data_IF_766722100763
#
_entry.id   IF_766722100763
#
_cell.length_a   1.000
_cell.length_b   1.000
_cell.length_c   1.000
_cell.angle_alpha   90.00
_cell.angle_beta   90.00
_cell.angle_gamma   90.00
#
_symmetry.space_group_name_H-M   'P 1'
#
loop_
_entity.id
_entity.type
_entity.pdbx_description
1 polymer ?
#
# COMPACT_ATOMS: atom_id res chain seq x y z
N UNK A 1 74.30 4.98 -13.54
CA UNK A 1 73.05 5.98 -13.62
C UNK A 1 72.19 5.03 -14.38
N UNK A 2 71.23 4.09 -13.46
CA UNK A 2 70.13 3.22 -14.14
C UNK A 2 69.27 3.63 -13.73
N UNK A 3 68.10 4.07 -14.16
CA UNK A 3 67.17 4.18 -14.20
C UNK A 3 65.84 3.10 -13.74
N UNK A 4 65.29 3.44 -12.45
CA UNK A 4 64.18 2.71 -12.50
C UNK A 4 62.57 2.94 -13.22
N UNK A 5 62.27 2.68 -14.24
CA UNK A 5 60.98 2.98 -14.17
C UNK A 5 59.92 1.83 -13.39
N UNK A 6 58.86 2.70 -12.67
CA UNK A 6 57.77 1.96 -12.17
C UNK A 6 56.89 2.01 -12.50
N UNK A 7 56.11 0.64 -13.23
CA UNK A 7 55.11 0.16 -13.76
C UNK A 7 53.92 0.61 -12.60
N UNK A 8 53.25 1.19 -12.42
CA UNK A 8 51.88 1.44 -11.39
C UNK A 8 50.75 0.90 -12.46
N UNK A 9 50.86 -0.47 -12.12
CA UNK A 9 49.38 -1.35 -12.35
C UNK A 9 48.58 -0.97 -11.97
N UNK A 10 47.33 -0.05 -12.93
CA UNK A 10 45.96 0.09 -12.35
C UNK A 10 44.99 -1.28 -12.30
N UNK A 11 44.81 -1.61 -11.27
CA UNK A 11 43.99 -3.02 -10.83
C UNK A 11 42.12 -2.35 -11.31
N UNK A 12 41.96 -1.97 -12.34
CA UNK A 12 40.45 -1.79 -12.63
C UNK A 12 39.63 -3.00 -12.15
N UNK A 13 38.29 -2.77 -11.00
CA UNK A 13 37.90 -3.41 -10.46
C UNK A 13 36.47 -3.69 -11.01
N UNK A 14 36.48 -4.46 -11.94
CA UNK A 14 35.38 -5.33 -12.57
C UNK A 14 34.04 -5.12 -11.54
N UNK A 15 33.40 -4.50 -11.70
CA UNK A 15 32.20 -4.46 -11.15
C UNK A 15 31.38 -5.38 -12.04
N UNK A 16 31.30 -6.71 -11.43
CA UNK A 16 30.45 -7.59 -11.84
C UNK A 16 29.14 -7.06 -11.34
N UNK A 17 27.78 -6.36 -12.35
CA UNK A 17 26.92 -6.23 -11.90
C UNK A 17 25.94 -7.57 -11.87
N UNK A 18 25.84 -7.83 -10.43
CA UNK A 18 25.35 -9.32 -10.03
C UNK A 18 23.97 -9.45 -10.73
N UNK A 19 24.01 -10.87 -11.84
CA UNK A 19 22.78 -11.52 -12.16
C UNK A 19 21.80 -11.14 -11.17
N UNK A 20 20.39 -10.93 -11.37
CA UNK A 20 19.26 -10.86 -10.43
C UNK A 20 18.90 -12.21 -10.69
N UNK A 21 18.65 -12.86 -9.34
CA UNK A 21 18.44 -14.22 -9.01
C UNK A 21 17.08 -14.88 -9.92
N UNK A 22 17.37 -16.15 -10.56
CA UNK A 22 16.37 -16.60 -11.37
C UNK A 22 15.04 -16.22 -10.49
N UNK A 23 14.12 -16.05 -11.87
CA UNK A 23 12.83 -16.13 -11.22
C UNK A 23 12.10 -17.51 -11.27
N UNK A 24 11.39 -17.93 -10.17
CA UNK A 24 11.33 -19.29 -9.26
C UNK A 24 9.99 -19.72 -10.32
N UNK A 25 10.08 -20.95 -10.42
CA UNK A 25 9.01 -21.36 -11.12
C UNK A 25 7.61 -21.26 -11.25
N UNK A 26 7.04 -21.35 -9.91
CA UNK A 26 5.56 -20.98 -9.21
C UNK A 26 5.69 -19.23 -9.72
N UNK A 27 6.66 -18.34 -9.92
CA UNK A 27 6.47 -17.05 -10.21
C UNK A 27 6.11 -16.64 -11.73
N UNK A 28 6.64 -18.05 -12.40
CA UNK A 28 6.66 -18.09 -14.12
C UNK A 28 5.39 -18.36 -14.54
N UNK A 29 4.49 -19.18 -13.52
CA UNK A 29 3.20 -19.62 -13.94
C UNK A 29 2.19 -18.67 -13.58
N UNK A 30 2.64 -17.58 -12.75
CA UNK A 30 1.61 -16.68 -13.20
C UNK A 30 1.64 -15.68 -14.44
N UNK A 31 0.60 -15.33 -15.39
CA UNK A 31 0.77 -14.99 -16.44
C UNK A 31 0.67 -13.24 -16.49
N UNK A 32 1.78 -12.60 -16.81
CA UNK A 32 1.71 -11.06 -16.55
C UNK A 32 1.70 -10.70 -18.05
N UNK A 33 1.13 -9.93 -18.50
CA UNK A 33 1.03 -8.84 -19.77
C UNK A 33 1.16 -7.55 -19.85
N UNK A 34 1.44 -6.71 -20.11
CA UNK A 34 1.31 -5.49 -20.52
C UNK A 34 1.47 -4.76 -21.59
N UNK A 35 0.58 -3.94 -22.10
CA UNK A 35 0.59 -2.48 -22.70
C UNK A 35 0.29 -1.05 -22.71
N UNK A 36 1.09 -0.42 -23.50
CA UNK A 36 1.09 0.80 -23.55
C UNK A 36 2.39 1.21 -22.89
N UNK A 37 2.48 2.45 -22.34
CA UNK A 37 4.00 2.65 -22.02
C UNK A 37 3.56 3.30 -20.10
N UNK A 38 4.40 2.44 -19.09
CA UNK A 38 4.44 2.74 -18.01
C UNK A 38 5.36 4.47 -17.88
N UNK A 39 4.33 5.06 -17.08
CA UNK A 39 5.75 6.11 -16.87
C UNK A 39 6.91 6.35 -15.78
N UNK A 40 6.52 5.33 -14.61
CA UNK A 40 7.36 4.90 -13.42
C UNK A 40 8.34 3.66 -14.33
N UNK A 41 9.67 3.47 -14.02
CA UNK A 41 10.67 2.72 -14.62
C UNK A 41 9.52 0.86 -14.24
N UNK A 42 9.67 0.94 -13.24
CA UNK A 42 8.75 -0.34 -12.70
C UNK A 42 7.32 -0.07 -11.67
N UNK A 43 6.51 -0.83 -12.01
CA UNK A 43 5.32 -1.25 -11.01
C UNK A 43 5.60 -2.14 -10.24
N UNK A 44 5.79 -1.89 -8.44
CA UNK A 44 5.78 -2.90 -7.48
C UNK A 44 4.55 -3.73 -7.46
N UNK A 45 4.10 -5.20 -7.99
CA UNK A 45 3.16 -5.61 -7.25
C UNK A 45 3.26 -6.51 -6.46
N UNK A 46 2.13 -6.42 -5.62
CA UNK A 46 2.16 -7.21 -4.52
C UNK A 46 1.35 -8.74 -4.95
N UNK A 47 1.74 -9.77 -5.12
CA UNK A 47 1.28 -11.08 -5.37
C UNK A 47 0.74 -12.20 -4.76
N UNK A 48 -0.14 -12.72 -4.30
CA UNK A 48 -1.07 -13.63 -3.40
C UNK A 48 -1.09 -15.28 -4.61
N UNK A 49 -1.07 -16.01 -4.79
CA UNK A 49 -1.51 -16.93 -5.19
C UNK A 49 -1.53 -18.28 -4.24
N UNK A 50 -2.18 -18.57 -4.01
CA UNK A 50 -2.97 -19.72 -2.82
C UNK A 50 -1.98 -20.76 -2.95
N UNK A 51 -1.73 -21.34 -3.80
CA UNK A 51 -0.51 -22.78 -3.81
C UNK A 51 0.12 -22.49 -4.87
N UNK A 52 1.00 -20.90 -3.94
CA UNK A 52 2.40 -20.91 -5.54
C UNK A 52 3.23 -19.44 -5.05
N UNK A 53 3.57 -18.70 -5.37
CA UNK A 53 3.94 -17.16 -5.58
C UNK A 53 3.64 -16.50 -4.52
N UNK A 54 4.11 -16.09 -3.51
CA UNK A 54 3.79 -14.77 -2.56
C UNK A 54 4.81 -14.14 -2.46
N UNK A 55 4.27 -12.97 -2.95
CA UNK A 55 5.51 -11.76 -2.25
C UNK A 55 5.54 -10.56 -3.55
N UNK A 56 6.46 -10.18 -3.34
CA UNK A 56 6.44 -9.21 -4.50
C UNK A 56 7.42 -8.89 -5.82
N UNK A 57 6.72 -8.27 -6.64
CA UNK A 57 8.05 -8.19 -7.76
C UNK A 57 7.68 -6.95 -8.36
N UNK A 58 9.12 -7.01 -9.11
CA UNK A 58 8.97 -5.35 -9.79
C UNK A 58 8.46 -6.22 -11.49
N UNK A 59 7.45 -5.19 -11.90
CA UNK A 59 7.19 -5.37 -13.21
C UNK A 59 7.82 -4.37 -14.11
N UNK A 60 8.45 -4.51 -15.42
CA UNK A 60 8.69 -3.31 -16.24
C UNK A 60 7.12 -2.72 -16.99
N UNK A 61 7.86 -1.94 -18.07
CA UNK A 61 6.62 -1.57 -18.87
C UNK A 61 5.88 -2.70 -19.59
N UNK A 62 6.64 -3.32 -19.75
CA UNK A 62 6.68 -4.71 -20.85
C UNK A 62 6.11 -5.70 -20.21
N UNK A 63 5.64 -5.71 -19.31
CA UNK A 63 5.14 -7.03 -17.90
C UNK A 63 6.35 -8.04 -18.01
N UNK A 64 7.74 -7.81 -17.94
CA UNK A 64 8.84 -8.53 -17.38
C UNK A 64 9.21 -8.08 -16.11
N UNK A 65 9.15 -9.42 -15.31
CA UNK A 65 9.78 -9.54 -14.17
C UNK A 65 10.90 -8.89 -13.85
N UNK A 66 11.42 -7.72 -13.43
CA UNK A 66 12.92 -7.16 -13.17
C UNK A 66 13.49 -7.72 -11.99
N UNK A 67 12.76 -8.09 -10.92
CA UNK A 67 13.33 -8.19 -9.68
C UNK A 67 11.78 -9.13 -8.77
N UNK A 68 12.40 -9.36 -7.76
CA UNK A 68 10.98 -10.39 -6.69
C UNK A 68 11.59 -10.54 -5.67
N UNK A 69 10.62 -10.38 -4.64
CA UNK A 69 11.11 -10.71 -3.63
C UNK A 69 10.13 -12.14 -3.11
N UNK A 70 10.47 -13.13 -2.61
CA UNK A 70 9.18 -14.02 -1.66
C UNK A 70 9.04 -13.85 -0.10
N UNK A 71 7.76 -13.92 0.64
CA UNK A 71 7.48 -13.81 1.84
C UNK A 71 6.91 -14.81 2.22
N UNK A 72 6.92 -15.35 3.40
CA UNK A 72 6.50 -16.73 3.85
C UNK A 72 5.01 -17.03 3.71
N UNK A 73 4.28 -15.74 4.14
CA UNK A 73 2.51 -15.81 4.44
C UNK A 73 2.30 -14.49 3.27
N UNK A 74 1.43 -13.74 3.85
CA UNK A 74 0.64 -12.86 2.60
C UNK A 74 1.48 -11.37 1.95
N UNK A 75 1.53 -10.92 1.26
CA UNK A 75 2.16 -9.80 0.83
C UNK A 75 1.20 -8.45 1.34
N UNK A 76 1.61 -8.42 2.54
CA UNK A 76 0.70 -6.57 3.14
C UNK A 76 1.56 -5.39 1.89
N UNK A 77 1.89 -4.78 3.19
CA UNK A 77 2.25 -3.14 2.45
C UNK A 77 3.67 -3.21 2.51
N UNK A 78 4.14 -2.37 1.12
CA UNK A 78 5.45 -2.24 0.72
C UNK A 78 5.90 -0.97 0.94
N UNK A 79 7.50 -0.43 0.96
CA UNK A 79 7.83 0.98 0.82
C UNK A 79 9.28 0.71 1.01
N UNK A 80 10.13 1.81 0.73
CA UNK A 80 11.23 2.12 -0.01
C UNK A 80 12.08 3.06 0.59
N UNK A 81 13.15 2.81 1.94
CA UNK A 81 13.60 3.91 2.71
C UNK A 81 15.21 4.34 1.54
N UNK A 82 15.39 5.71 1.94
CA UNK A 82 16.13 6.66 1.36
C UNK A 82 17.50 5.96 0.91
N UNK A 83 18.00 5.04 1.56
CA UNK A 83 19.20 3.74 1.02
C UNK A 83 18.75 2.89 -0.54
N UNK A 84 17.73 3.19 -0.50
CA UNK A 84 16.96 2.47 -2.08
C UNK A 84 16.46 0.73 -1.45
N UNK A 85 16.92 0.37 -0.18
CA UNK A 85 16.47 -0.86 -0.04
C UNK A 85 14.80 -0.79 0.49
N UNK A 86 14.03 -2.35 -0.16
CA UNK A 86 12.80 -1.72 0.55
C UNK A 86 12.61 -2.43 1.97
N UNK A 87 11.40 -2.16 2.85
CA UNK A 87 10.92 -2.33 3.42
C UNK A 87 9.71 -2.90 3.46
N UNK A 88 9.35 -4.35 3.42
CA UNK A 88 7.98 -5.38 3.35
C UNK A 88 7.37 -5.65 4.58
N UNK A 89 6.11 -6.06 4.89
CA UNK A 89 5.80 -6.58 5.88
C UNK A 89 4.89 -7.52 5.13
N UNK A 90 5.19 -9.07 5.84
CA UNK A 90 5.11 -10.01 5.46
C UNK A 90 3.90 -10.62 6.90
N UNK A 91 3.16 -11.14 6.55
CA UNK A 91 1.78 -11.69 7.58
C UNK A 91 2.09 -12.71 8.29
N UNK A 92 1.81 -12.54 9.83
CA UNK A 92 2.31 -12.88 10.63
C UNK A 92 4.05 -13.58 11.41
N UNK A 93 4.84 -12.68 10.41
CA UNK A 93 6.19 -12.85 10.47
C UNK A 93 7.00 -11.61 10.91
N UNK A 94 6.74 -10.37 10.15
CA UNK A 94 6.68 -8.72 10.82
C UNK A 94 7.10 -7.92 9.56
N UNK A 95 8.22 -7.09 9.99
CA UNK A 95 8.75 -6.42 8.86
C UNK A 95 10.05 -6.47 8.57
N UNK A 96 10.46 -6.74 7.19
CA UNK A 96 11.99 -7.02 6.72
C UNK A 96 12.49 -5.58 5.71
N UNK A 97 13.75 -5.18 6.28
CA UNK A 97 13.90 -4.57 5.10
C UNK A 97 15.13 -5.14 4.31
N UNK A 98 14.91 -5.17 3.23
CA UNK A 98 15.72 -6.21 2.01
C UNK A 98 16.38 -5.32 1.53
N UNK A 99 17.92 -5.42 1.32
CA UNK A 99 18.63 -5.03 -0.15
C UNK A 99 18.19 -5.19 -1.80
N UNK A 100 19.16 -4.76 -2.79
CA UNK A 100 18.79 -4.94 -3.86
C UNK A 100 18.75 -6.36 -4.50
N UNK A 101 19.44 -7.03 -3.63
CA UNK A 101 19.97 -8.77 -3.86
C UNK A 101 19.07 -9.43 -3.22
N UNK A 102 18.04 -8.58 -2.94
CA UNK A 102 17.10 -9.55 -2.03
C UNK A 102 17.64 -10.29 -0.60
N UNK A 103 19.27 -9.55 -0.10
CA UNK A 103 19.26 -9.76 1.24
C UNK A 103 18.55 -9.04 2.75
N UNK A 104 17.92 -9.74 3.34
CA UNK A 104 17.87 -8.97 4.56
C UNK A 104 18.52 -8.36 5.41
N UNK A 105 18.60 -6.96 5.51
CA UNK A 105 19.46 -6.34 6.32
C UNK A 105 19.02 -5.90 7.59
N UNK A 106 17.63 -5.45 7.84
CA UNK A 106 16.48 -5.56 9.08
C UNK A 106 15.71 -6.26 9.40
N UNK A 107 15.10 -6.91 10.12
CA UNK A 107 13.93 -7.17 10.47
C UNK A 107 13.08 -6.94 12.23
N UNK A 108 12.16 -6.86 12.01
CA UNK A 108 11.12 -6.62 13.36
C UNK A 108 10.40 -7.66 13.17
N UNK A 109 10.39 -8.51 14.11
CA UNK A 109 9.85 -10.10 14.37
C UNK A 109 8.20 -9.55 14.92
N UNK A 110 7.38 -10.15 14.60
CA UNK A 110 5.90 -10.49 15.09
C UNK A 110 6.19 -10.83 16.66
N UNK A 111 5.64 -10.13 17.35
CA UNK A 111 5.81 -10.31 18.66
C UNK A 111 4.78 -11.04 19.25
N UNK A 112 3.57 -10.37 19.23
CA UNK A 112 2.48 -10.61 19.55
C UNK A 112 0.71 -10.62 18.63
N UNK A 113 0.84 -12.30 18.39
CA UNK A 113 -0.18 -12.80 17.76
C UNK A 113 -1.41 -11.86 17.41
N UNK A 114 -1.94 -11.68 19.33
CA UNK A 114 -2.92 -10.87 19.29
C UNK A 114 -2.88 -9.24 18.41
N UNK A 115 -2.20 -8.86 18.71
CA UNK A 115 -1.39 -7.19 18.05
C UNK A 115 -1.18 -7.53 16.63
N UNK A 116 -1.51 -8.64 15.82
CA UNK A 116 -0.45 -9.13 14.46
C UNK A 116 -0.46 -7.25 13.76
N UNK A 117 0.91 -7.44 13.31
CA UNK A 117 1.09 -6.24 12.27
C UNK A 117 0.16 -6.82 10.86
N UNK A 118 -0.35 -5.51 10.49
CA UNK A 118 -1.30 -5.72 9.20
C UNK A 118 -1.44 -4.64 8.14
N UNK A 119 -1.50 -5.22 7.16
CA UNK A 119 -2.13 -3.79 6.12
C UNK A 119 -0.73 -3.42 5.43
N UNK A 120 -0.88 -2.01 6.17
CA UNK A 120 0.75 -0.78 5.63
C UNK A 120 1.60 -0.75 6.44
N UNK A 121 2.00 -0.64 5.89
CA UNK A 121 3.41 0.36 5.96
C UNK A 121 3.48 2.45 5.32
N UNK A 122 4.79 2.46 5.66
CA UNK A 122 5.36 3.68 4.78
C UNK A 122 6.56 4.27 5.72
N UNK A 123 7.17 4.90 4.72
CA UNK A 123 8.64 5.29 5.14
C UNK A 123 8.08 6.58 5.42
N UNK A 124 8.83 7.03 6.60
CA UNK A 124 8.59 8.73 7.13
C UNK A 124 9.84 9.77 6.05
N UNK A 125 9.38 10.84 6.42
CA UNK A 125 10.68 11.54 5.79
C UNK A 125 12.17 11.43 6.50
N UNK A 126 11.94 11.11 7.91
CA UNK A 126 13.26 10.66 8.81
C UNK A 126 13.38 9.20 8.41
N UNK A 127 12.91 8.33 7.58
CA UNK A 127 13.25 7.03 6.76
C UNK A 127 13.47 6.13 8.31
N UNK A 128 12.52 6.24 9.10
CA UNK A 128 11.76 5.36 9.91
C UNK A 128 10.35 4.99 9.10
N UNK A 129 9.91 3.79 9.54
CA UNK A 129 9.03 2.67 9.37
C UNK A 129 7.34 3.04 10.11
N UNK A 130 6.31 3.77 9.64
CA UNK A 130 5.35 3.53 10.05
C UNK A 130 4.70 2.59 9.46
N UNK A 131 3.80 1.83 10.70
CA UNK A 131 2.94 0.58 10.56
C UNK A 131 2.55 0.04 11.07
N UNK A 132 0.83 -0.68 10.52
CA UNK A 132 -0.31 -0.71 11.11
C UNK A 132 -0.27 -1.95 12.31
N UNK A 133 -0.39 -2.20 13.34
CA UNK A 133 -0.65 -3.10 14.11
C UNK A 133 -2.32 -3.31 14.62
N UNK A 134 -2.89 -4.20 15.14
CA UNK A 134 -3.79 -4.56 16.48
C UNK A 134 -3.70 -3.97 17.47
N UNK A 135 -4.66 -3.59 18.03
CA UNK A 135 -4.13 -3.18 19.52
C UNK A 135 -6.04 -3.80 19.86
N UNK A 136 -5.36 -4.66 21.27
CA UNK A 136 -6.73 -5.65 21.41
C UNK A 136 -6.81 -5.51 22.82
N UNK A 137 -8.12 -4.73 23.14
CA UNK A 137 -8.57 -4.57 24.38
C UNK A 137 -9.97 -5.30 24.60
N UNK A 138 -10.33 -5.47 26.30
CA UNK A 138 -11.37 -6.10 26.63
C UNK A 138 -12.61 -4.64 26.64
N UNK A 139 -14.04 -5.26 25.76
CA UNK A 139 -15.06 -4.23 25.55
C UNK A 139 -15.91 -4.83 25.57
N UNK A 140 -16.57 -4.35 26.59
CA UNK A 140 -18.27 -5.07 27.23
C UNK A 140 -18.11 -6.18 26.81
N UNK A 141 -16.97 -6.91 27.87
CA UNK A 141 -16.61 -8.48 27.75
C UNK A 141 -16.69 -9.20 27.20
N UNK A 142 -16.22 -8.62 25.86
CA UNK A 142 -15.56 -9.00 24.85
C UNK A 142 -14.06 -9.09 24.28
N UNK A 143 -13.16 -9.74 23.56
CA UNK A 143 -12.05 -9.31 23.14
C UNK A 143 -12.80 -8.29 21.94
N UNK A 144 -11.86 -7.11 21.25
CA UNK A 144 -11.82 -5.72 20.61
C UNK A 144 -10.77 -5.80 19.93
N UNK A 145 -10.64 -5.86 18.44
CA UNK A 145 -9.52 -5.53 17.77
C UNK A 145 -9.80 -4.11 17.61
N UNK A 146 -8.93 -3.00 17.93
CA UNK A 146 -8.81 -1.68 17.97
C UNK A 146 -7.38 -1.90 17.26
N UNK A 147 -6.84 -0.31 16.73
CA UNK A 147 -5.79 0.02 15.67
C UNK A 147 -4.41 0.71 16.77
N UNK A 148 -3.50 0.28 16.08
CA UNK A 148 -2.52 1.24 16.64
C UNK A 148 -1.13 1.52 15.36
N UNK A 149 -0.80 2.76 15.63
CA UNK A 149 0.14 2.83 14.67
C UNK A 149 1.59 2.89 14.96
N UNK A 150 2.81 1.92 14.96
CA UNK A 150 4.18 2.30 15.19
C UNK A 150 4.90 2.84 14.54
N UNK A 151 6.10 3.24 14.96
CA UNK A 151 6.89 3.53 14.10
C UNK A 151 8.51 2.97 14.64
N UNK A 152 9.06 2.26 13.63
CA UNK A 152 10.21 1.59 13.50
C UNK A 152 11.29 2.10 12.94
N UNK A 153 12.41 2.34 13.70
CA UNK A 153 13.62 2.85 13.05
C UNK A 153 14.88 1.48 13.05
N UNK A 154 14.82 1.54 11.74
CA UNK A 154 15.44 -0.15 11.24
C UNK A 154 17.28 -0.04 11.47
N UNK A 155 17.56 0.95 11.99
CA UNK A 155 19.14 1.54 11.88
C UNK A 155 19.20 1.41 13.54
N UNK A 156 18.32 1.43 14.40
CA UNK A 156 18.67 1.73 15.99
C UNK A 156 18.03 0.47 16.02
N UNK A 157 17.01 -0.54 15.93
CA UNK A 157 15.94 -1.44 16.57
C UNK A 157 15.06 -0.74 17.24
N UNK A 158 15.03 0.57 17.36
CA UNK A 158 14.03 1.28 18.10
C UNK A 158 12.63 1.48 17.47
N UNK A 159 11.31 1.03 18.23
CA UNK A 159 10.13 0.61 17.93
C UNK A 159 8.88 1.24 18.57
N UNK A 160 8.37 2.02 18.84
CA UNK A 160 7.83 2.74 19.41
C UNK A 160 6.02 2.64 19.43
N UNK A 161 4.73 2.56 19.96
CA UNK A 161 4.03 3.28 19.61
C UNK A 161 3.28 4.47 20.01
N UNK A 162 2.84 4.80 18.25
CA UNK A 162 2.65 6.56 18.45
C UNK A 162 1.41 6.83 18.43
N UNK A 163 0.22 5.95 17.74
CA UNK A 163 -1.01 6.19 18.23
C UNK A 163 -2.06 4.73 18.26
N UNK A 164 -2.81 5.05 19.02
CA UNK A 164 -4.03 3.99 19.05
C UNK A 164 -5.25 4.91 19.65
N UNK A 165 -6.08 3.70 18.25
CA UNK A 165 -7.75 3.95 18.68
C UNK A 165 -8.35 4.35 19.54
N UNK A 166 -7.96 3.23 20.58
CA UNK A 166 -8.81 3.25 22.11
C UNK A 166 -8.43 4.69 22.49
N UNK A 167 -7.68 5.78 22.53
CA UNK A 167 -7.67 7.21 23.27
C UNK A 167 -8.46 8.17 22.51
N UNK A 168 -8.49 8.15 21.24
CA UNK A 168 -9.26 9.19 20.30
C UNK A 168 -10.26 8.91 20.04
N UNK A 169 -10.83 7.31 20.17
CA UNK A 169 -12.46 6.56 19.32
C UNK A 169 -12.90 5.76 20.44
N UNK A 170 -14.47 6.11 20.12
CA UNK A 170 -15.22 4.96 20.85
C UNK A 170 -16.30 3.92 20.43
N UNK A 171 -15.96 2.95 20.58
CA UNK A 171 -16.13 1.82 20.16
C UNK A 171 -17.88 1.26 20.32
N UNK A 172 -17.93 1.87 21.18
CA UNK A 172 -19.94 2.40 21.42
C UNK A 172 -20.30 3.33 20.16
N UNK A 173 -19.72 3.70 19.85
CA UNK A 173 -20.40 5.20 19.01
C UNK A 173 -19.69 5.06 17.39
N UNK A 174 -18.33 5.02 17.11
CA UNK A 174 -17.36 4.51 16.38
C UNK A 174 -17.39 3.31 15.29
N UNK A 175 -18.82 2.67 15.30
CA UNK A 175 -18.38 1.23 14.63
C UNK A 175 -20.18 0.99 13.71
N UNK A 176 -19.32 0.05 12.97
CA UNK A 176 -20.81 -0.25 11.61
C UNK A 176 -21.64 -1.92 12.03
N UNK A 177 -22.11 -2.35 11.37
CA UNK A 177 -22.80 -3.50 11.48
C UNK A 177 -21.51 -4.34 10.78
N UNK A 178 -20.55 -3.84 10.47
CA UNK A 178 -19.43 -4.85 9.67
C UNK A 178 -18.65 -5.35 11.46
N UNK A 179 -18.57 -4.93 12.21
CA UNK A 179 -18.00 -5.13 12.80
C UNK A 179 -18.04 -6.77 13.97
N UNK A 180 -16.69 -7.40 14.00
CA UNK A 180 -17.25 -8.65 14.25
C UNK A 180 -15.58 -8.92 14.57
N UNK A 181 -15.16 -8.47 16.03
CA UNK A 181 -14.08 -9.10 16.37
C UNK A 181 -13.12 -7.40 16.25
N UNK A 182 -13.07 -7.26 15.31
CA UNK A 182 -12.77 -6.13 14.97
C UNK A 182 -13.48 -4.75 14.61
N UNK A 183 -13.38 -3.73 15.25
CA UNK A 183 -14.31 -2.26 14.88
C UNK A 183 -13.94 -1.63 13.38
N UNK A 184 -12.63 -0.96 13.60
CA UNK A 184 -12.23 -0.27 12.60
C UNK A 184 -11.60 -0.61 11.11
N UNK A 185 -10.67 -2.05 11.07
CA UNK A 185 -10.17 -2.76 10.20
C UNK A 185 -9.15 -1.82 9.09
N UNK A 186 -8.41 -1.19 9.85
CA UNK A 186 -6.74 0.48 9.01
C UNK A 186 -6.58 -0.72 8.27
N UNK A 187 -6.52 -0.05 6.85
CA UNK A 187 -5.95 -0.61 5.65
C UNK A 187 -5.03 0.25 5.07
N UNK A 188 -4.73 1.31 5.32
CA UNK A 188 -3.61 2.04 4.53
C UNK A 188 -3.27 3.54 6.13
N UNK A 189 -1.86 3.54 5.68
CA UNK A 189 -1.35 4.86 6.35
C UNK A 189 -0.88 5.39 4.94
N UNK A 190 -0.65 6.70 5.18
CA UNK A 190 0.08 8.30 4.34
C UNK A 190 0.39 8.75 5.38
N UNK A 191 1.76 9.50 4.73
CA UNK A 191 2.27 10.88 5.62
C UNK A 191 2.05 12.38 4.84
N UNK A 192 0.76 12.62 5.14
CA UNK A 192 0.62 14.09 4.36
C UNK A 192 1.99 15.35 4.38
N UNK A 193 1.48 15.86 3.62
CA UNK A 193 2.82 16.95 3.24
C UNK A 193 2.89 17.82 4.11
N UNK A 194 1.68 17.97 5.35
CA UNK A 194 2.21 18.22 6.35
C UNK A 194 2.49 17.56 7.99
N UNK A 195 3.09 16.64 7.77
CA UNK A 195 4.02 15.83 8.34
C UNK A 195 2.43 15.41 9.38
N UNK A 196 1.20 15.51 8.98
CA UNK A 196 -0.24 14.64 9.67
C UNK A 196 -0.07 13.32 8.75
N UNK A 197 -0.95 11.96 9.33
CA UNK A 197 -1.02 10.78 9.15
C UNK A 197 -2.37 10.70 8.49
N UNK A 198 -2.27 10.29 7.21
CA UNK A 198 -4.21 9.57 7.00
C UNK A 198 -4.25 8.35 7.53
N UNK A 199 -5.11 7.73 8.14
CA UNK A 199 -5.24 5.98 8.33
C UNK A 199 -6.78 5.91 7.75
N UNK A 200 -6.94 5.61 7.24
CA UNK A 200 -8.01 4.43 6.07
C UNK A 200 -8.17 3.40 7.46
N UNK A 201 -9.92 3.67 7.24
CA UNK A 201 -11.00 2.54 8.16
C UNK A 201 -11.98 1.91 7.02
N UNK A 202 -11.45 0.48 6.96
CA UNK A 202 -12.84 -0.53 6.00
C UNK A 202 -13.95 -0.64 6.14
N UNK A 203 -14.39 -0.86 7.99
CA UNK A 203 -15.25 -1.04 8.49
C UNK A 203 -16.23 -0.07 8.15
N UNK A 204 -15.94 1.48 8.82
CA UNK A 204 -16.74 2.58 8.76
C UNK A 204 -16.73 3.36 7.86
N UNK A 205 -15.83 3.00 6.58
CA UNK A 205 -15.51 3.51 5.55
C UNK A 205 -15.36 4.89 5.76
N UNK A 206 -13.96 5.69 6.60
CA UNK A 206 -13.84 6.59 7.02
C UNK A 206 -12.17 7.06 6.67
N UNK A 207 -11.58 7.95 6.49
CA UNK A 207 -10.53 8.52 6.10
C UNK A 207 -10.30 9.39 7.59
N UNK A 208 -9.20 9.03 8.68
CA UNK A 208 -8.75 10.00 9.38
C UNK A 208 -7.40 10.85 9.00
N UNK A 209 -7.63 11.93 10.05
CA UNK A 209 -6.27 12.34 9.39
C UNK A 209 -5.60 12.71 10.95
N UNK A 210 -4.64 12.23 11.57
CA UNK A 210 -3.57 12.42 13.04
C UNK A 210 -2.69 13.62 12.83
N UNK A 211 -2.73 14.53 13.43
CA UNK A 211 -2.07 15.50 13.67
C UNK A 211 -0.24 15.07 14.02
N UNK A 212 0.66 15.43 13.51
CA UNK A 212 1.93 15.34 13.64
C UNK A 212 2.77 15.13 14.93
N UNK A 213 2.21 15.66 15.91
CA UNK A 213 2.18 15.03 17.48
C UNK A 213 1.77 14.16 17.84
N UNK A 214 0.83 13.55 17.22
CA UNK A 214 0.42 12.24 17.28
C UNK A 214 -1.20 12.67 18.60
N UNK A 215 -1.44 13.91 18.67
CA UNK A 215 -2.47 14.51 20.37
C UNK A 215 -3.52 14.27 20.07
N UNK A 216 -3.87 14.14 18.99
CA UNK A 216 -5.60 14.83 17.89
C UNK A 216 -5.88 14.24 17.15
N UNK A 217 -6.91 13.60 16.48
CA UNK A 217 -7.65 13.61 15.23
C UNK A 217 -7.84 14.85 14.54
N UNK A 218 -7.54 15.68 13.60
CA UNK A 218 -7.33 16.91 12.96
C UNK A 218 -8.80 16.64 12.67
N UNK A 219 -9.49 16.09 11.80
CA UNK A 219 -10.97 15.44 10.93
C UNK A 219 -11.14 14.08 10.53
N UNK A 220 -12.28 13.78 10.69
CA UNK A 220 -12.35 12.74 9.85
C UNK A 220 -13.59 12.55 8.54
N UNK A 221 -13.05 12.06 8.33
CA UNK A 221 -14.05 11.89 6.13
C UNK A 221 -14.66 10.75 6.06
N UNK A 222 -15.84 11.01 5.56
CA UNK A 222 -16.79 9.93 5.48
C UNK A 222 -16.83 9.26 6.94
N UNK A 223 -18.08 8.02 6.39
CA UNK A 223 -18.11 7.19 7.75
C UNK A 223 -18.83 7.71 8.71
N UNK A 224 -18.89 7.11 9.70
CA UNK A 224 -19.02 7.46 11.30
C UNK A 224 -19.12 8.69 12.03
N UNK A 225 -19.89 9.58 12.27
CA UNK A 225 -19.51 10.33 12.60
C UNK A 225 -18.22 11.16 12.23
N UNK A 226 -18.59 11.55 11.11
CA UNK A 226 -17.80 12.80 10.46
C UNK A 226 -17.72 14.16 10.81
N UNK A 227 -16.31 14.55 10.65
CA UNK A 227 -16.52 16.10 10.81
C UNK A 227 -16.27 16.73 9.49
N UNK A 228 -15.64 16.19 8.69
CA UNK A 228 -16.35 16.58 7.08
C UNK A 228 -17.26 15.82 6.26
N UNK A 229 -18.23 16.25 6.33
CA UNK A 229 -19.15 15.48 5.61
C UNK A 229 -19.19 15.53 3.96
N UNK A 230 -19.32 14.05 3.54
CA UNK A 230 -19.16 13.77 1.55
C UNK A 230 -20.75 13.53 1.86
N UNK A 231 -21.59 14.18 0.50
CA UNK A 231 -22.33 14.19 -0.25
C UNK A 231 -23.19 12.82 -0.85
N UNK A 232 -24.19 12.30 -0.07
CA UNK A 232 -24.37 10.30 0.20
C UNK A 232 -24.34 10.19 -1.34
N UNK A 233 -24.74 10.88 -2.47
CA UNK A 233 -23.69 10.05 -4.14
C UNK A 233 -22.98 9.96 -4.16
N UNK A 234 -21.47 10.61 -3.01
CA UNK A 234 -20.04 10.58 -3.34
C UNK A 234 -19.81 9.84 -2.37
N UNK A 235 -20.18 9.36 -1.59
CA UNK A 235 -19.88 8.40 -0.79
C UNK A 235 -19.12 7.28 -0.93
N UNK A 236 -17.63 6.87 -0.15
CA UNK A 236 -16.83 5.91 -0.63
C UNK A 236 -17.59 4.60 0.46
N UNK A 237 -17.00 3.43 0.14
CA UNK A 237 -17.52 2.05 0.85
C UNK A 237 -16.01 1.54 0.96
N UNK A 238 -15.52 0.88 2.01
CA UNK A 238 -14.71 0.03 2.09
C UNK A 238 -13.50 0.60 0.98
N UNK A 239 -13.03 1.67 1.22
CA UNK A 239 -12.19 2.65 0.56
C UNK A 239 -10.50 1.82 0.72
N UNK A 240 -9.57 1.94 0.03
CA UNK A 240 -8.18 1.49 0.03
C UNK A 240 -7.26 2.93 -0.21
N UNK A 241 -5.72 2.76 0.30
CA UNK A 241 -4.76 3.66 0.05
C UNK A 241 -5.23 5.17 -0.12
N UNK A 242 -5.79 5.45 0.83
CA UNK A 242 -6.13 7.40 0.99
C UNK A 242 -4.61 7.74 1.40
N UNK A 243 -4.74 8.94 -0.11
CA UNK A 243 -3.18 9.64 0.47
C UNK A 243 -3.66 11.21 -0.08
N UNK A 244 -3.05 12.01 0.96
CA UNK A 244 -3.03 13.55 0.84
C UNK A 244 -2.15 13.77 -0.48
N UNK A 245 -2.90 14.12 -1.53
CA UNK A 245 -1.93 14.57 -2.90
C UNK A 245 -1.44 15.85 -2.48
N UNK A 246 -1.73 17.23 -1.92
CA UNK A 246 -2.04 18.38 -1.69
C UNK A 246 -2.99 18.18 -0.41
N UNK A 247 -2.34 19.92 0.52
CA UNK A 247 -3.11 19.91 1.65
C UNK A 247 -4.89 20.03 1.09
N UNK A 248 -5.87 19.51 2.22
CA UNK A 248 -6.81 19.18 1.50
C UNK A 248 -7.59 18.81 0.28
N UNK A 249 -6.41 17.76 -0.58
CA UNK A 249 -6.88 16.96 -1.56
C UNK A 249 -6.36 15.31 -1.62
N UNK A 250 -7.16 14.87 -1.22
CA UNK A 250 -7.64 13.38 -1.28
C UNK A 250 -7.83 12.10 -2.09
N UNK A 251 -6.54 11.53 -2.23
CA UNK A 251 -6.90 10.37 -3.40
C UNK A 251 -6.90 9.24 -2.31
N UNK A 252 -8.00 8.39 -3.36
CA UNK A 252 -8.14 7.06 -2.69
C UNK A 252 -8.46 5.79 -3.49
N UNK A 253 -8.74 4.30 -3.42
CA UNK A 253 -9.58 3.60 -4.17
C UNK A 253 -10.87 3.06 -3.47
N UNK A 254 -11.96 3.56 -4.19
CA UNK A 254 -13.09 3.42 -3.36
C UNK A 254 -13.46 1.66 -4.11
N UNK A 255 -13.56 0.62 -3.41
CA UNK A 255 -14.13 -1.00 -3.72
C UNK A 255 -15.69 -0.71 -3.93
N UNK A 256 -16.43 0.52 -3.32
CA UNK A 256 -17.41 0.02 -3.36
C UNK A 256 -18.26 -0.58 -2.82
N UNK A 257 -17.94 -1.45 -1.73
CA UNK A 257 -18.33 -2.76 -1.04
C UNK A 257 -19.82 -3.13 -0.51
N UNK A 258 -20.53 -3.26 -1.14
CA UNK A 258 -22.17 -3.18 -0.49
C UNK A 258 -23.27 -1.98 -1.16
N UNK A 259 -22.27 -1.80 -2.09
CA UNK A 259 -22.83 -0.53 -2.58
C UNK A 259 -23.73 -1.01 -4.42
N UNK A 260 -24.60 -0.59 -4.83
CA UNK A 260 -25.26 -0.98 -6.08
C UNK A 260 -25.36 0.24 -7.34
N UNK A 261 -24.87 0.05 -8.36
CA UNK A 261 -24.40 -0.85 -9.10
C UNK A 261 -23.01 -1.24 -8.42
N UNK A 262 -22.56 -2.65 -8.80
CA UNK A 262 -21.62 -3.37 -8.25
C UNK A 262 -20.09 -2.54 -9.15
N UNK A 263 -19.37 -1.44 -8.57
CA UNK A 263 -17.75 -1.36 -9.78
C UNK A 263 -17.00 -0.87 -8.40
N UNK A 264 -15.97 -1.05 -9.14
CA UNK A 264 -14.64 0.33 -8.06
C UNK A 264 -14.17 1.29 -8.91
N UNK A 265 -13.70 2.46 -8.31
CA UNK A 265 -13.40 3.42 -8.69
C UNK A 265 -12.30 3.81 -7.75
N UNK A 266 -11.28 4.75 -8.91
CA UNK A 266 -10.45 5.70 -7.88
C UNK A 266 -10.84 6.85 -7.92
N UNK A 267 -10.81 7.34 -6.61
CA UNK A 267 -11.64 8.99 -6.49
C UNK A 267 -11.05 9.77 -5.88
N UNK A 268 -10.45 11.23 -6.27
CA UNK A 268 -10.40 12.17 -5.53
C UNK A 268 -11.43 13.48 -5.04
N UNK A 269 -11.07 13.67 -4.03
CA UNK A 269 -11.91 15.04 -3.23
C UNK A 269 -10.95 15.89 -2.82
N UNK A 270 -11.95 17.28 -2.63
CA UNK A 270 -11.69 18.69 -2.34
C UNK A 270 -12.11 19.10 -0.72
N UNK A 271 -10.98 18.93 0.06
CA UNK A 271 -11.83 19.69 1.49
C UNK A 271 -12.20 21.02 1.56
N UNK A 272 -13.17 21.61 1.72
CA UNK A 272 -13.44 23.03 2.26
C UNK A 272 -14.36 22.80 3.32
N UNK A 273 -13.35 23.39 4.49
CA UNK A 273 -14.11 23.67 5.76
C UNK A 273 -14.45 22.48 6.15
N UNK A 274 -15.69 22.22 6.63
CA UNK A 274 -16.86 20.96 7.04
C UNK A 274 -16.99 20.11 5.80
N UNK A 275 -16.72 20.57 4.73
CA UNK A 275 -17.41 19.39 3.27
C UNK A 275 -16.46 18.75 2.55
N UNK A 276 -16.56 18.10 1.89
CA UNK A 276 -15.63 17.44 1.03
C UNK A 276 -16.92 17.13 -0.18
N UNK A 277 -15.89 17.24 -1.63
CA UNK A 277 -16.69 17.32 -3.16
C UNK A 277 -15.40 16.25 -3.53
N UNK A 278 -16.30 15.24 -4.65
CA UNK A 278 -15.56 14.86 -5.54
C UNK A 278 -15.15 15.68 -6.69
N UNK A 279 -13.95 15.51 -6.75
CA UNK A 279 -13.21 16.57 -8.20
C UNK A 279 -12.83 15.88 -9.43
N UNK A 280 -12.54 14.46 -8.65
CA UNK A 280 -12.47 13.36 -9.97
C UNK A 280 -12.55 12.18 -9.51
N UNK A 281 -13.14 11.20 -10.84
CA UNK A 281 -13.06 9.58 -10.40
C UNK A 281 -12.85 9.12 -11.87
N UNK A 282 -12.48 7.98 -11.66
CA UNK A 282 -12.09 6.46 -13.11
C UNK A 282 -12.10 5.39 -12.39
N UNK A 283 -13.16 4.79 -13.32
CA UNK A 283 -13.75 3.45 -13.59
C UNK A 283 -12.28 2.85 -14.60
N UNK A 284 -12.59 1.11 -14.24
CA UNK A 284 -11.71 0.59 -15.07
C UNK A 284 -12.94 0.53 -16.74
N UNK A 285 -12.65 0.31 -17.89
CA UNK A 285 -13.35 -0.34 -19.17
C UNK A 285 -14.03 -1.22 -18.85
N UNK A 286 -15.68 -1.44 -18.63
CA UNK A 286 -16.27 -2.35 -17.84
C UNK A 286 -16.51 -2.70 -17.08
N UNK A 287 -16.64 -1.68 -15.73
CA UNK A 287 -16.94 -1.71 -14.82
C UNK A 287 -16.30 -2.42 -13.59
N UNK A 288 -15.33 -2.72 -13.76
CA UNK A 288 -14.71 -3.93 -13.04
C UNK A 288 -15.12 -4.08 -11.36
N UNK A 289 -15.05 -4.71 -10.46
CA UNK A 289 -15.21 -4.36 -9.32
C UNK A 289 -14.58 -5.57 -8.46
N UNK A 290 -13.58 -4.67 -7.33
CA UNK A 290 -12.50 -5.48 -6.64
C UNK A 290 -13.03 -5.10 -5.14
N UNK A 291 -13.46 -6.20 -4.88
CA UNK A 291 -14.48 -6.34 -3.23
C UNK A 291 -13.71 -5.61 -2.15
N UNK A 292 -12.66 -5.64 -2.12
CA UNK A 292 -11.29 -5.65 -1.02
C UNK A 292 -9.75 -5.56 -1.99
N UNK A 293 -8.75 -5.42 -1.36
CA UNK A 293 -7.78 -4.59 -1.46
C UNK A 293 -7.18 -3.64 -2.53
N UNK A 294 -6.20 -3.21 -3.29
CA UNK A 294 -6.20 -2.38 -4.27
C UNK A 294 -5.79 -1.60 -4.13
N UNK A 295 -5.25 -0.34 -4.95
CA UNK A 295 -4.36 0.70 -4.65
C UNK A 295 -5.20 1.86 -5.69
N UNK A 296 -4.65 3.45 -5.61
CA UNK A 296 -4.41 4.39 -6.22
C UNK A 296 -3.55 5.43 -5.95
N UNK A 297 -2.88 5.64 -6.98
CA UNK A 297 -1.53 6.24 -6.44
C UNK A 297 -1.13 7.57 -7.49
N UNK A 298 -1.35 8.35 -7.40
CA UNK A 298 -0.96 9.78 -7.98
C UNK A 298 0.65 9.92 -8.74
N UNK A 299 1.28 9.98 -9.78
CA UNK A 299 2.24 9.94 -9.96
C UNK A 299 2.72 11.61 -10.45
N UNK A 300 4.20 11.72 -10.50
CA UNK A 300 4.74 12.64 -10.47
C UNK A 300 5.12 13.78 -12.00
N UNK A 301 3.99 13.37 -12.76
CA UNK A 301 3.39 13.63 -13.94
C UNK A 301 2.08 14.01 -14.20
N UNK A 302 1.52 13.42 -13.11
CA UNK A 302 0.12 13.92 -12.87
C UNK A 302 -1.10 12.25 -13.31
N UNK A 303 -0.59 12.08 -13.59
CA UNK A 303 -0.86 10.67 -14.26
C UNK A 303 -1.26 9.38 -13.11
N UNK A 304 -2.24 8.59 -13.08
CA UNK A 304 -2.76 7.96 -11.85
C UNK A 304 -2.32 6.49 -12.08
N UNK A 305 -1.47 5.91 -11.11
CA UNK A 305 -1.79 4.20 -11.31
C UNK A 305 -2.60 3.55 -10.17
N UNK A 306 -3.66 3.19 -10.85
CA UNK A 306 -4.56 2.24 -10.38
C UNK A 306 -4.32 0.69 -10.13
N UNK A 307 -4.61 -0.08 -8.90
CA UNK A 307 -4.81 -1.15 -9.03
C UNK A 307 -6.12 -2.15 -8.78
N UNK A 308 -6.98 -2.57 -9.68
CA UNK A 308 -8.22 -4.03 -9.31
C UNK A 308 -7.87 -4.96 -9.03
N UNK A 309 -7.10 -5.54 -7.90
CA UNK A 309 -6.19 -6.34 -7.11
C UNK A 309 -7.17 -7.43 -6.95
N UNK A 310 -8.35 -7.98 -7.00
CA UNK A 310 -8.69 -8.99 -6.22
C UNK A 310 -9.43 -9.84 -7.55
N UNK A 311 -8.96 -11.42 -7.84
CA UNK A 311 -9.65 -12.45 -8.45
C UNK A 311 -10.72 -12.37 -9.54
N UNK A 312 -11.34 -12.48 -9.82
CA UNK A 312 -12.72 -12.66 -10.27
C UNK A 312 -13.37 -13.71 -9.84
N UNK A 313 -14.85 -13.55 -9.02
CA UNK A 313 -15.53 -14.75 -8.80
C UNK A 313 -15.41 -14.89 -7.12
N UNK A 314 -14.09 -14.22 -6.73
CA UNK A 314 -13.37 -14.10 -5.45
C UNK A 314 -14.76 -12.98 -4.56
N UNK A 315 -15.40 -13.47 -3.50
CA UNK A 315 -16.60 -12.30 -2.24
C UNK A 315 -16.71 -11.38 -3.83
N UNK A 316 -17.77 -11.88 -5.01
CA UNK A 316 -17.90 -11.24 -5.96
C UNK A 316 -17.50 -10.11 -6.87
N UNK A 317 -16.45 -10.06 -6.66
CA UNK A 317 -15.66 -9.66 -7.54
C UNK A 317 -15.83 -9.55 -9.27
N UNK A 318 -15.66 -8.62 -9.85
CA UNK A 318 -15.98 -8.67 -11.53
C UNK A 318 -14.92 -8.39 -11.98
N UNK A 319 -14.42 -9.11 -12.98
CA UNK A 319 -12.86 -8.35 -14.06
C UNK A 319 -12.40 -8.99 -13.57
N UNK A 320 -11.08 -8.99 -14.38
CA UNK A 320 -9.78 -9.39 -13.80
C UNK A 320 -8.46 -8.53 -13.07
N UNK A 321 -7.76 -9.68 -12.25
CA UNK A 321 -6.77 -8.54 -11.56
C UNK A 321 -5.79 -7.83 -12.67
N UNK A 322 -5.45 -6.66 -12.51
CA UNK A 322 -5.08 -5.79 -13.27
C UNK A 322 -4.85 -3.86 -12.86
N UNK A 323 -3.98 -3.46 -13.44
CA UNK A 323 -3.37 -2.20 -13.13
C UNK A 323 -3.68 -1.49 -14.38
N UNK A 324 -4.29 0.27 -14.37
CA UNK A 324 -3.82 1.09 -15.45
C UNK A 324 -2.83 1.77 -14.92
N UNK A 325 -2.28 2.91 -15.79
CA UNK A 325 -1.99 3.79 -15.95
C UNK A 325 -3.10 5.17 -16.76
N UNK A 326 -3.42 6.06 -16.28
CA UNK A 326 -4.34 6.83 -16.15
C UNK A 326 -3.74 8.03 -16.47
N UNK A 327 -4.14 9.37 -17.84
CA UNK A 327 -4.22 10.70 -17.64
C UNK A 327 -5.21 11.28 -16.32
N UNK A 328 -4.40 13.01 -16.13
CA UNK A 328 -5.91 13.29 -15.47
C UNK A 328 -7.22 13.26 -16.48
N UNK A 329 -7.34 13.51 -17.41
CA UNK A 329 -8.34 13.45 -18.55
C UNK A 329 -9.19 11.86 -18.59
N UNK A 330 -8.85 10.45 -17.95
CA UNK A 330 -9.11 9.49 -18.10
C UNK A 330 -8.43 8.93 -19.05
N UNK A 331 -7.56 8.81 -19.87
CA UNK A 331 -7.63 8.36 -21.16
C UNK A 331 -6.28 7.30 -20.41
N UNK A 332 -6.44 5.93 -21.01
CA UNK A 332 -5.66 4.81 -20.14
C UNK A 332 -3.75 4.95 -21.52
N UNK A 333 -2.88 4.89 -20.64
CA UNK A 333 -1.89 4.98 -20.93
C UNK A 333 -0.81 3.57 -20.89
N UNK A 334 -0.98 3.14 -19.71
CA UNK A 334 -0.45 1.28 -19.42
C UNK A 334 -1.62 0.93 -18.97
N UNK A 335 -1.60 -0.54 -19.05
CA UNK A 335 -2.26 -1.41 -18.85
C UNK A 335 -1.69 -3.38 -18.31
N UNK A 336 -1.68 -3.23 -17.11
CA UNK A 336 -1.03 -4.77 -16.67
C UNK A 336 -2.30 -5.57 -16.19
N UNK A 337 -2.34 -6.63 -16.84
CA UNK A 337 -2.84 -7.89 -16.29
C UNK A 337 -2.06 -8.88 -16.13
N UNK A 338 -2.66 -9.67 -15.03
CA UNK A 338 -1.86 -10.41 -14.31
C UNK A 338 -3.35 -12.04 -13.56
N UNK A 339 -2.68 -13.01 -14.39
CA UNK A 339 -3.55 -13.92 -13.99
C UNK A 339 -3.04 -15.29 -13.29
N UNK A 340 -3.36 -15.85 -12.24
CA UNK A 340 -3.49 -17.20 -11.63
C UNK A 340 -2.71 -16.69 -10.32
N UNK A 341 -3.50 -15.61 -9.77
CA UNK A 341 -3.18 -15.04 -8.50
C UNK A 341 -4.64 -14.59 -7.76
N UNK A 342 -4.87 -15.39 -6.82
CA UNK A 342 -6.01 -14.82 -5.78
C UNK A 342 -6.40 -13.18 -5.55
N UNK A 343 -4.75 -12.47 -5.34
CA UNK A 343 -4.94 -11.38 -4.86
C UNK A 343 -3.91 -11.05 -5.69
N UNK A 344 -3.62 -9.61 -6.12
CA UNK A 344 -2.42 -8.35 -6.63
C UNK A 344 -2.60 -7.19 -5.39
N UNK A 345 -2.25 -7.41 -3.69
CA UNK A 345 -2.89 -6.02 -2.52
C UNK A 345 -2.71 -5.07 -3.40
N UNK A 346 -1.47 -4.51 -3.57
CA UNK A 346 -1.18 -3.22 -4.32
C UNK A 346 -0.55 -3.03 -5.36
N UNK A 347 -0.18 -2.22 -6.08
CA UNK A 347 0.72 -1.61 -7.05
C UNK A 347 1.07 -0.45 -6.31
N UNK A 348 2.80 -0.33 -6.19
CA UNK A 348 3.42 0.87 -6.09
C UNK A 348 4.73 1.42 -7.43
N UNK A 349 4.20 2.60 -7.63
CA UNK A 349 5.20 3.14 -8.72
C UNK A 349 6.79 2.98 -7.97
N UNK A 350 7.58 2.58 -8.97
CA UNK A 350 9.15 2.38 -8.07
C UNK A 350 10.23 2.94 -9.47
N UNK A 351 10.59 4.34 -9.31
CA UNK A 351 11.87 5.06 -9.87
C UNK A 351 13.20 4.62 -9.43
N UNK A 352 14.20 5.09 -10.32
CA UNK A 352 15.62 5.34 -9.50
C UNK A 352 16.07 3.30 -9.39
N UNK A 353 15.25 2.73 -8.49
CA UNK A 353 15.83 0.81 -8.65
C UNK A 353 16.59 0.28 -9.99
N UNK A 354 18.23 -0.18 -9.52
CA UNK A 354 18.65 -0.83 -10.43
C UNK A 354 18.82 -2.09 -10.10
N UNK A 355 18.02 -3.18 -10.51
CA UNK A 355 17.98 -4.66 -9.94
C UNK A 355 19.53 -5.54 -10.32
#
# INVERSE_FOLDING_TARGET
MREFLSACLLLGALVTVGASAPIPADLQAITITATGALTPKYALVHLFAEKGFKGYALVDGTGRVAWHYRTKDYPFGADRRKNGNFVFMDKGHGLIEVDRRGAIVHELKQRDPENEMHHAIVVTPRDTVLYLAFDTEDFAGKRLKGEAIWEWNPDTGEDVKRWRSWDFMDPALDRSARTAGEWLHGNSLHVGPGGNVLLSFHYINQVISIAPDWKSIQWRLGGVRPTIAVPADQQTSAQHTAAELETNRILMFDNRTGLQPPYSRAVEYVIDGASARQVWEWKAPGGNYASAVSSARRLSNGNTLIAFGMEKGRNGSTGPTEAFEVTPAGDVKWRLLVEGVMTMFRVEPIDGFEP
#
